data_IF_943124747153
#
_entry.id   IF_943124747153
#
_cell.length_a   1.000
_cell.length_b   1.000
_cell.length_c   1.000
_cell.angle_alpha   90.00
_cell.angle_beta   90.00
_cell.angle_gamma   90.00
#
_symmetry.space_group_name_H-M   'P 1'
#
loop_
_entity.id
_entity.type
_entity.pdbx_description
1 polymer ?
#
# COMPACT_ATOMS: atom_id res chain seq x y z
N UNK A 1 15.60 18.24 78.41
CA UNK A 1 13.97 18.74 78.95
C UNK A 1 13.69 17.20 78.52
N UNK A 2 13.32 16.84 80.09
CA UNK A 2 12.77 16.50 80.82
C UNK A 2 11.62 15.73 80.12
N UNK A 3 10.98 14.03 80.47
CA UNK A 3 11.52 13.27 82.07
C UNK A 3 9.80 12.39 81.70
N UNK A 4 10.99 11.01 82.52
CA UNK A 4 9.93 9.95 82.83
C UNK A 4 8.64 10.40 83.47
N UNK A 5 7.86 9.43 83.80
CA UNK A 5 7.47 8.21 84.04
C UNK A 5 6.05 8.03 83.95
N UNK A 6 5.72 6.33 84.38
CA UNK A 6 4.96 6.06 85.73
C UNK A 6 4.12 5.13 85.30
N UNK A 7 4.66 3.74 85.96
CA UNK A 7 3.80 2.58 86.24
C UNK A 7 2.82 3.11 87.75
N UNK A 8 1.95 2.20 88.04
CA UNK A 8 1.62 1.09 88.53
C UNK A 8 -0.11 0.75 88.61
N UNK A 9 0.04 -0.99 88.75
CA UNK A 9 -0.71 -1.60 90.12
C UNK A 9 -2.22 -2.05 89.86
N UNK A 10 -2.08 -3.28 90.41
CA UNK A 10 -3.59 -3.96 91.16
C UNK A 10 -4.58 -4.64 90.47
N UNK A 11 -4.72 -5.89 89.75
CA UNK A 11 -5.81 -6.96 90.07
C UNK A 11 -5.33 -8.28 90.97
N UNK A 12 -5.83 -8.75 91.43
CA UNK A 12 -5.71 -9.78 92.36
C UNK A 12 -7.20 -10.88 91.87
N UNK A 13 -6.58 -12.12 91.38
CA UNK A 13 -7.69 -13.09 92.03
C UNK A 13 -9.08 -14.15 91.15
N UNK A 14 -8.33 -15.00 90.52
CA UNK A 14 -9.41 -16.20 91.21
C UNK A 14 -9.03 -17.51 90.27
N UNK A 15 -8.37 -18.26 91.38
CA UNK A 15 -8.19 -19.68 90.70
C UNK A 15 -9.41 -20.46 89.96
N UNK A 16 -9.64 -21.63 89.25
CA UNK A 16 -10.12 -22.88 89.05
C UNK A 16 -9.29 -23.57 88.37
N UNK A 17 -8.80 -24.73 88.74
CA UNK A 17 -8.68 -26.15 87.87
C UNK A 17 -10.09 -27.19 88.21
N UNK A 18 -10.59 -27.81 87.29
CA UNK A 18 -9.60 -28.63 86.83
C UNK A 18 -10.26 -29.49 85.45
N UNK A 19 -9.42 -30.44 85.19
CA UNK A 19 -9.99 -31.87 84.29
C UNK A 19 -10.02 -32.03 83.09
N UNK A 20 -9.22 -33.04 82.63
CA UNK A 20 -9.13 -33.66 81.23
C UNK A 20 -10.47 -34.15 80.60
N UNK A 21 -10.92 -34.22 79.44
CA UNK A 21 -11.97 -34.94 78.87
C UNK A 21 -11.23 -35.09 77.39
N UNK A 22 -11.44 -36.07 76.75
CA UNK A 22 -10.15 -36.66 75.53
C UNK A 22 -10.00 -35.86 74.16
N UNK A 23 -9.21 -37.08 73.87
CA UNK A 23 -8.95 -37.17 72.34
C UNK A 23 -9.96 -37.23 71.60
N UNK A 24 -10.66 -36.54 70.26
CA UNK A 24 -11.04 -37.26 68.89
C UNK A 24 -10.54 -38.07 68.14
N UNK A 25 -10.47 -38.70 67.76
CA UNK A 25 -9.88 -39.78 66.88
C UNK A 25 -9.87 -39.32 65.26
N UNK A 26 -9.59 -39.07 64.04
CA UNK A 26 -9.76 -38.06 63.26
C UNK A 26 -10.58 -39.42 62.45
N UNK A 27 -12.30 -39.02 62.04
CA UNK A 27 -13.43 -39.96 61.16
C UNK A 27 -12.60 -39.79 59.86
N UNK A 28 -12.83 -40.69 59.37
CA UNK A 28 -12.01 -40.87 57.58
C UNK A 28 -13.29 -40.00 56.68
N UNK A 29 -12.47 -39.19 55.92
CA UNK A 29 -12.90 -38.58 54.90
C UNK A 29 -13.61 -39.37 54.14
N UNK A 30 -15.01 -39.45 53.74
CA UNK A 30 -16.40 -39.53 52.94
C UNK A 30 -15.56 -39.60 51.61
N UNK A 31 -15.34 -40.39 51.14
CA UNK A 31 -15.46 -40.62 49.48
C UNK A 31 -16.18 -39.65 48.43
N UNK A 32 -15.16 -38.36 48.02
CA UNK A 32 -16.02 -38.09 47.22
C UNK A 32 -16.46 -38.86 45.90
N UNK A 33 -17.64 -38.35 45.10
CA UNK A 33 -18.43 -39.52 44.23
C UNK A 33 -17.19 -39.80 43.53
N UNK A 34 -16.33 -40.65 42.71
CA UNK A 34 -15.80 -40.99 41.78
C UNK A 34 -16.81 -40.73 41.07
N UNK A 35 -15.97 -39.42 40.13
CA UNK A 35 -16.76 -38.82 38.91
C UNK A 35 -16.50 -40.41 37.77
N UNK A 36 -17.30 -40.99 37.52
CA UNK A 36 -17.00 -41.82 36.40
C UNK A 36 -16.32 -40.91 35.13
N UNK A 37 -15.07 -41.47 35.71
CA UNK A 37 -14.22 -41.04 34.47
C UNK A 37 -14.75 -41.74 32.90
N UNK A 38 -16.10 -41.04 32.32
CA UNK A 38 -16.33 -41.86 30.66
C UNK A 38 -14.74 -41.84 30.39
N UNK A 39 -14.06 -42.35 30.20
CA UNK A 39 -13.06 -42.83 29.71
C UNK A 39 -13.36 -43.46 28.27
N UNK A 40 -12.67 -42.92 27.00
CA UNK A 40 -13.10 -43.60 25.86
C UNK A 40 -11.72 -45.04 26.23
N UNK A 41 -12.24 -45.91 25.89
CA UNK A 41 -11.67 -47.22 25.54
C UNK A 41 -10.98 -47.30 24.16
N UNK A 42 -9.33 -47.07 23.63
CA UNK A 42 -9.26 -47.32 22.06
C UNK A 42 -8.86 -48.58 22.20
N UNK A 43 -9.43 -49.58 21.68
CA UNK A 43 -8.91 -50.73 20.38
C UNK A 43 -9.30 -51.04 19.58
N UNK A 44 -8.14 -50.29 18.60
CA UNK A 44 -8.28 -50.35 17.30
C UNK A 44 -7.11 -50.98 16.65
N UNK A 45 -7.83 -51.98 15.50
CA UNK A 45 -6.62 -53.15 14.94
C UNK A 45 -6.63 -53.34 13.99
N UNK A 46 -5.97 -52.48 13.08
CA UNK A 46 -6.64 -52.43 11.41
C UNK A 46 -7.72 -51.57 10.93
N UNK A 47 -8.31 -51.19 11.80
CA UNK A 47 -9.39 -50.71 11.56
C UNK A 47 -9.63 -49.54 10.99
N UNK A 48 -10.81 -49.16 9.44
CA UNK A 48 -10.75 -48.29 8.72
C UNK A 48 -10.76 -46.42 9.49
N UNK A 49 -9.58 -45.55 9.07
CA UNK A 49 -9.90 -44.58 9.76
C UNK A 49 -10.86 -43.72 9.84
N UNK A 50 -11.93 -44.05 9.09
CA UNK A 50 -13.59 -43.40 8.89
C UNK A 50 -14.45 -44.18 10.03
N UNK A 51 -13.97 -45.25 10.55
CA UNK A 51 -14.71 -46.22 11.72
C UNK A 51 -14.29 -46.10 13.42
N UNK A 52 -12.85 -44.98 12.86
CA UNK A 52 -12.27 -44.22 14.26
C UNK A 52 -12.93 -43.25 14.31
N UNK A 53 -13.18 -42.58 13.00
CA UNK A 53 -13.70 -41.20 13.07
C UNK A 53 -15.11 -41.70 13.80
N UNK A 54 -15.49 -42.11 13.39
CA UNK A 54 -17.71 -42.17 13.79
C UNK A 54 -17.73 -42.39 15.00
N UNK A 55 -16.71 -43.43 15.60
CA UNK A 55 -16.52 -43.44 17.52
C UNK A 55 -16.14 -42.33 18.31
N UNK A 56 -15.48 -41.66 17.39
CA UNK A 56 -15.00 -40.61 18.24
C UNK A 56 -16.37 -39.27 17.80
N UNK A 57 -17.08 -39.29 17.16
CA UNK A 57 -18.35 -38.86 16.83
C UNK A 57 -19.19 -39.45 17.75
N UNK A 58 -19.19 -40.16 18.15
CA UNK A 58 -20.39 -41.12 18.77
C UNK A 58 -19.80 -41.11 20.40
N UNK A 59 -18.90 -41.54 20.52
CA UNK A 59 -18.32 -41.53 21.81
C UNK A 59 -17.66 -40.40 22.77
N UNK A 60 -17.35 -39.23 21.95
CA UNK A 60 -16.69 -37.96 22.38
C UNK A 60 -17.35 -37.09 22.20
N UNK A 61 -18.34 -36.58 21.22
CA UNK A 61 -19.52 -36.06 20.74
C UNK A 61 -18.93 -34.90 19.77
N UNK A 62 -17.98 -35.53 19.06
CA UNK A 62 -17.20 -34.41 18.35
C UNK A 62 -18.08 -34.84 16.86
N UNK A 63 -18.44 -33.15 15.95
CA UNK A 63 -18.58 -33.27 14.91
C UNK A 63 -17.98 -33.10 13.51
N UNK A 64 -17.86 -34.27 13.36
CA UNK A 64 -16.55 -34.32 11.70
C UNK A 64 -16.53 -33.83 10.67
N UNK A 65 -16.15 -33.06 10.45
CA UNK A 65 -15.60 -32.14 9.01
C UNK A 65 -14.85 -32.74 8.35
N UNK A 66 -14.57 -32.91 6.99
CA UNK A 66 -13.65 -33.82 6.38
C UNK A 66 -13.60 -33.25 5.09
N UNK A 67 -12.42 -32.31 5.27
CA UNK A 67 -12.02 -31.44 4.27
C UNK A 67 -11.04 -32.01 2.94
N UNK A 68 -10.56 -33.43 3.29
CA UNK A 68 -10.11 -34.52 1.95
C UNK A 68 -10.42 -35.55 2.30
N UNK A 69 -10.99 -36.55 1.14
CA UNK A 69 -11.56 -38.08 1.34
C UNK A 69 -10.03 -38.45 2.77
N UNK A 70 -10.37 -39.12 3.68
CA UNK A 70 -9.83 -39.85 4.27
C UNK A 70 -9.42 -41.01 4.16
N UNK A 71 -8.57 -42.22 3.48
CA UNK A 71 -7.95 -43.15 3.16
C UNK A 71 -7.09 -44.08 4.18
N UNK A 72 -7.23 -44.95 5.05
CA UNK A 72 -6.07 -46.21 5.33
C UNK A 72 -6.75 -46.65 6.54
N UNK A 73 -6.07 -47.65 7.48
CA UNK A 73 -5.95 -47.99 8.53
C UNK A 73 -5.34 -47.49 9.78
N UNK A 74 -5.76 -47.76 11.09
CA UNK A 74 -5.25 -47.13 11.93
C UNK A 74 -5.30 -48.11 13.07
N UNK A 75 -3.67 -48.30 13.54
CA UNK A 75 -3.44 -49.01 14.89
C UNK A 75 -3.56 -48.34 16.31
N UNK A 76 -4.10 -48.37 16.94
CA UNK A 76 -4.19 -47.64 18.18
C UNK A 76 -5.01 -48.37 19.34
N UNK A 77 -4.03 -48.96 20.38
CA UNK A 77 -4.80 -49.53 21.53
C UNK A 77 -4.16 -49.05 22.92
N UNK A 78 -5.48 -48.40 23.67
CA UNK A 78 -5.27 -48.29 24.86
C UNK A 78 -5.27 -49.14 25.99
N UNK A 79 -4.94 -49.34 27.02
CA UNK A 79 -5.30 -50.11 28.48
C UNK A 79 -5.81 -49.74 29.72
N UNK A 80 -6.06 -48.16 29.41
CA UNK A 80 -6.40 -47.34 30.38
C UNK A 80 -7.24 -46.34 29.75
N UNK A 81 -8.35 -45.97 30.50
CA UNK A 81 -9.31 -44.63 30.00
C UNK A 81 -8.39 -43.81 29.35
N UNK A 82 -8.95 -43.16 28.38
CA UNK A 82 -8.68 -42.01 27.47
C UNK A 82 -9.53 -40.80 28.18
N UNK A 83 -8.59 -39.67 27.81
CA UNK A 83 -9.68 -38.32 27.58
C UNK A 83 -10.16 -38.18 26.52
N UNK A 84 -10.83 -36.99 26.41
CA UNK A 84 -11.45 -37.03 24.74
C UNK A 84 -10.08 -36.09 24.38
N UNK A 85 -9.33 -35.34 25.11
CA UNK A 85 -8.64 -34.47 24.29
C UNK A 85 -7.44 -35.59 24.36
N UNK A 86 -7.05 -36.37 24.96
CA UNK A 86 -5.92 -37.70 24.57
C UNK A 86 -6.17 -38.18 23.26
N UNK A 87 -7.64 -38.79 23.93
CA UNK A 87 -7.82 -39.28 22.51
C UNK A 87 -7.95 -38.82 21.18
N UNK A 88 -8.04 -37.33 20.85
CA UNK A 88 -7.84 -36.22 19.77
C UNK A 88 -5.78 -36.72 19.28
N UNK A 89 -5.05 -36.28 20.30
CA UNK A 89 -3.43 -36.43 20.18
C UNK A 89 -3.21 -37.75 19.84
N UNK A 90 -4.31 -38.96 20.63
CA UNK A 90 -3.78 -40.38 20.04
C UNK A 90 -4.04 -40.26 18.30
N UNK A 91 -5.36 -40.03 17.78
CA UNK A 91 -5.94 -39.58 16.79
C UNK A 91 -4.56 -39.31 15.78
N UNK A 92 -3.96 -37.82 16.21
CA UNK A 92 -3.62 -37.19 15.07
C UNK A 92 -2.24 -37.96 15.15
N UNK A 93 -1.61 -38.49 16.29
CA UNK A 93 -0.64 -39.71 15.74
C UNK A 93 -0.63 -40.09 14.89
N UNK A 94 -1.60 -41.10 15.19
CA UNK A 94 -2.10 -42.20 13.98
C UNK A 94 -2.48 -41.19 12.88
N UNK A 95 -3.14 -39.96 12.50
CA UNK A 95 -3.62 -39.76 11.34
C UNK A 95 -2.11 -38.86 10.67
N UNK A 96 -0.99 -38.79 11.19
CA UNK A 96 0.26 -37.96 10.80
C UNK A 96 0.96 -39.13 10.34
N UNK A 97 0.95 -40.04 10.57
CA UNK A 97 1.43 -41.66 9.63
C UNK A 97 0.71 -41.62 8.30
N UNK A 98 -0.40 -41.37 8.24
CA UNK A 98 -1.30 -41.64 6.89
C UNK A 98 -1.52 -40.38 6.08
N UNK A 99 -0.38 -39.01 6.37
CA UNK A 99 -0.48 -37.95 5.83
C UNK A 99 -1.41 -36.86 6.10
N UNK A 100 -2.46 -36.77 6.92
CA UNK A 100 -3.70 -36.67 7.64
C UNK A 100 -3.37 -35.72 9.05
N UNK A 101 -3.96 -34.83 9.51
CA UNK A 101 -4.23 -34.07 10.53
C UNK A 101 -5.13 -34.02 10.97
N UNK A 102 -5.68 -33.81 12.08
CA UNK A 102 -6.91 -33.40 13.27
C UNK A 102 -6.86 -32.61 13.44
N UNK A 103 -7.28 -31.22 13.55
CA UNK A 103 -8.43 -30.32 14.98
C UNK A 103 -9.13 -29.83 15.37
N UNK A 104 -9.02 -29.65 16.63
CA UNK A 104 -10.52 -29.19 16.79
C UNK A 104 -11.13 -27.76 17.23
N UNK A 105 -12.18 -27.72 16.97
CA UNK A 105 -12.55 -25.93 16.75
C UNK A 105 -13.94 -26.30 17.65
N UNK A 106 -13.85 -26.11 18.97
CA UNK A 106 -14.92 -26.15 19.94
C UNK A 106 -15.55 -27.56 19.70
N UNK A 107 -16.87 -27.54 19.34
CA UNK A 107 -17.10 -29.23 18.96
C UNK A 107 -16.86 -29.97 17.85
N UNK A 108 -16.11 -29.13 16.89
CA UNK A 108 -15.75 -29.59 15.41
C UNK A 108 -14.47 -30.09 15.54
N UNK A 109 -14.12 -31.60 15.01
CA UNK A 109 -13.10 -31.97 14.74
C UNK A 109 -12.90 -32.06 13.03
N UNK A 110 -11.93 -31.22 12.88
CA UNK A 110 -11.62 -30.78 11.27
C UNK A 110 -10.42 -31.79 10.74
N UNK A 111 -10.19 -32.73 9.77
CA UNK A 111 -9.74 -33.54 9.53
C UNK A 111 -9.36 -33.01 8.08
N UNK A 112 -7.90 -32.51 7.78
CA UNK A 112 -7.35 -32.06 6.75
C UNK A 112 -6.40 -33.16 6.03
N UNK A 113 -5.62 -32.71 4.74
CA UNK A 113 -4.26 -33.38 4.60
C UNK A 113 -3.33 -32.70 5.14
N UNK A 114 -1.99 -33.14 5.22
CA UNK A 114 -0.99 -32.76 5.97
C UNK A 114 -0.54 -31.40 5.03
N UNK A 115 -0.95 -31.03 4.19
CA UNK A 115 0.00 -30.21 3.09
C UNK A 115 -1.12 -29.30 3.33
N UNK A 116 -2.44 -29.11 3.32
CA UNK A 116 -3.50 -28.22 3.37
C UNK A 116 -3.36 -27.60 4.68
N UNK A 117 -3.34 -28.40 5.78
CA UNK A 117 -2.64 -28.00 7.25
C UNK A 117 -1.76 -26.91 7.17
N UNK A 118 -0.85 -27.49 6.59
CA UNK A 118 0.23 -26.71 6.06
C UNK A 118 0.02 -25.78 5.58
N UNK A 119 -0.63 -25.34 4.69
CA UNK A 119 -1.32 -23.77 4.66
C UNK A 119 -1.92 -23.17 5.72
N UNK A 120 -2.73 -23.85 5.91
CA UNK A 120 -3.72 -23.18 7.37
C UNK A 120 -3.32 -22.81 8.67
N UNK A 121 -2.22 -23.95 8.51
CA UNK A 121 -1.52 -23.28 10.42
C UNK A 121 -0.18 -22.84 10.47
N UNK A 122 0.21 -21.90 9.55
CA UNK A 122 1.42 -21.40 9.72
C UNK A 122 1.61 -20.19 10.48
N UNK A 123 2.81 -20.00 11.36
CA UNK A 123 2.67 -19.43 12.07
C UNK A 123 3.07 -17.46 11.46
N UNK A 124 1.96 -16.90 11.69
CA UNK A 124 1.90 -15.58 10.57
C UNK A 124 2.74 -14.13 11.44
N UNK A 125 3.84 -14.00 10.40
CA UNK A 125 5.04 -13.02 10.87
C UNK A 125 5.05 -11.84 9.83
N UNK A 126 5.05 -10.56 10.74
CA UNK A 126 4.84 -9.80 10.25
C UNK A 126 5.98 -8.60 10.21
N UNK A 127 6.72 -7.83 8.98
CA UNK A 127 8.02 -7.47 9.20
C UNK A 127 8.67 -7.17 8.05
N UNK A 128 10.26 -6.88 7.51
CA UNK A 128 11.00 -6.69 6.50
C UNK A 128 11.97 -6.48 6.83
N UNK A 129 12.28 -6.98 8.07
CA UNK A 129 13.71 -7.06 9.11
C UNK A 129 14.48 -8.34 8.45
N UNK A 130 15.30 -8.49 8.10
CA UNK A 130 15.95 -10.05 7.87
C UNK A 130 16.87 -10.68 9.00
N UNK A 131 17.28 -9.66 10.17
CA UNK A 131 17.56 -10.33 11.48
C UNK A 131 16.44 -10.66 12.45
N UNK A 132 15.53 -10.33 12.72
CA UNK A 132 14.37 -10.91 13.22
C UNK A 132 13.85 -12.24 12.83
N UNK A 133 14.28 -12.92 11.49
CA UNK A 133 13.78 -14.12 10.98
C UNK A 133 14.40 -15.60 11.35
N UNK A 134 14.92 -16.10 12.30
CA UNK A 134 15.17 -16.90 12.14
C UNK A 134 15.78 -18.08 11.07
N UNK A 135 17.12 -18.73 11.43
CA UNK A 135 17.62 -19.48 9.97
C UNK A 135 17.14 -21.08 10.32
N UNK A 136 15.52 -21.43 10.51
CA UNK A 136 14.88 -22.54 10.55
C UNK A 136 14.23 -23.34 9.23
N UNK A 137 14.36 -24.42 9.24
CA UNK A 137 13.32 -25.20 8.29
C UNK A 137 12.02 -25.49 7.96
N UNK A 138 11.42 -24.53 9.54
CA UNK A 138 10.27 -24.42 9.82
C UNK A 138 9.72 -23.84 8.62
N UNK A 139 8.17 -24.18 8.12
CA UNK A 139 7.11 -23.51 7.61
C UNK A 139 6.95 -22.49 7.92
N UNK A 140 6.41 -20.88 7.71
CA UNK A 140 5.48 -19.77 7.99
C UNK A 140 5.29 -18.81 7.16
N UNK A 141 4.08 -18.24 6.97
CA UNK A 141 3.94 -17.36 6.73
C UNK A 141 4.43 -15.84 6.45
N UNK A 142 4.93 -15.03 5.92
CA UNK A 142 5.44 -13.77 6.38
C UNK A 142 5.18 -12.52 5.42
N UNK A 143 4.26 -11.84 6.11
CA UNK A 143 3.34 -10.59 5.03
C UNK A 143 5.10 -9.40 5.62
N UNK A 144 5.28 -9.10 4.38
CA UNK A 144 6.52 -8.08 3.96
C UNK A 144 6.01 -7.03 3.40
N UNK A 145 5.71 -5.55 3.82
CA UNK A 145 5.38 -4.18 3.19
C UNK A 145 6.62 -3.70 2.86
N UNK A 146 5.76 -3.10 1.51
CA UNK A 146 6.93 -2.39 0.81
C UNK A 146 6.45 -1.02 0.68
N UNK A 147 7.51 -0.54 0.06
CA UNK A 147 7.12 0.86 0.16
C UNK A 147 7.61 1.81 -0.81
N UNK A 148 8.83 1.15 -1.87
CA UNK A 148 8.96 2.01 -2.90
C UNK A 148 8.42 1.00 -4.53
N UNK A 149 8.17 0.10 -4.02
CA UNK A 149 8.51 -0.93 -5.28
C UNK A 149 6.88 -1.43 -4.96
N UNK A 150 5.79 -1.93 -6.56
CA UNK A 150 4.30 -2.17 -6.32
C UNK A 150 4.74 -3.76 -5.80
N UNK A 151 4.15 -4.15 -5.24
CA UNK A 151 3.82 -5.56 -4.37
C UNK A 151 3.35 -6.54 -5.48
N UNK A 152 2.47 -6.32 -6.76
CA UNK A 152 2.60 -7.14 -8.04
C UNK A 152 3.58 -7.28 -8.95
N UNK A 153 4.34 -6.16 -9.16
CA UNK A 153 5.95 -5.94 -9.96
C UNK A 153 6.80 -6.95 -9.44
N UNK A 154 6.81 -6.84 -8.02
CA UNK A 154 7.90 -7.71 -7.02
C UNK A 154 7.55 -9.14 -7.12
N UNK A 155 6.41 -9.54 -6.82
CA UNK A 155 5.84 -10.94 -7.00
C UNK A 155 5.84 -11.27 -8.61
N UNK A 156 5.92 -10.70 -9.03
CA UNK A 156 6.22 -11.62 -10.82
C UNK A 156 7.61 -11.30 -11.11
N UNK A 157 8.77 -10.46 -10.17
CA UNK A 157 10.52 -10.48 -10.12
C UNK A 157 10.56 -11.44 -9.81
N UNK A 158 10.40 -11.75 -7.99
CA UNK A 158 10.93 -12.55 -7.07
C UNK A 158 10.09 -13.93 -7.54
N UNK A 159 9.01 -14.07 -8.17
CA UNK A 159 8.38 -15.85 -8.31
C UNK A 159 9.76 -16.41 -9.76
N UNK A 160 10.55 -15.69 -10.00
CA UNK A 160 11.55 -16.27 -11.37
C UNK A 160 12.68 -17.14 -10.41
N UNK A 161 12.91 -16.15 -9.22
CA UNK A 161 13.92 -16.33 -8.06
C UNK A 161 13.40 -17.45 -7.26
N UNK A 162 12.47 -18.03 -7.07
CA UNK A 162 11.80 -19.00 -5.66
C UNK A 162 11.62 -20.25 -6.37
N UNK A 163 11.65 -21.09 -5.59
CA UNK A 163 11.21 -22.47 -6.15
C UNK A 163 10.07 -22.76 -5.97
N UNK A 164 9.36 -24.01 -6.48
CA UNK A 164 8.01 -24.27 -6.66
C UNK A 164 7.48 -24.34 -5.92
N UNK A 165 7.95 -25.01 -4.78
CA UNK A 165 7.38 -24.91 -3.28
C UNK A 165 6.90 -23.62 -2.26
N UNK A 166 7.51 -22.45 -2.72
CA UNK A 166 7.08 -21.27 -2.33
C UNK A 166 5.91 -20.66 -2.87
N UNK A 167 4.81 -20.19 -2.18
CA UNK A 167 3.73 -19.90 -2.53
C UNK A 167 3.98 -18.37 -2.40
N UNK A 168 4.20 -17.98 -3.24
CA UNK A 168 3.71 -15.99 -3.38
C UNK A 168 2.77 -15.12 -4.09
N UNK A 169 2.12 -14.26 -2.99
CA UNK A 169 1.15 -13.63 -3.20
C UNK A 169 0.85 -12.09 -3.05
N UNK A 170 1.11 -10.92 -3.96
CA UNK A 170 0.94 -9.77 -3.85
C UNK A 170 -0.35 -9.23 -3.63
N UNK A 171 -0.54 -8.17 -2.38
CA UNK A 171 -1.78 -7.80 -2.01
C UNK A 171 -1.62 -6.41 -2.61
N UNK A 172 -2.19 -5.61 -3.39
CA UNK A 172 -1.82 -4.75 -3.67
C UNK A 172 -2.51 -3.28 -3.54
N UNK A 173 -3.51 -3.69 -2.33
CA UNK A 173 -4.67 -2.64 -1.45
C UNK A 173 -3.01 -2.30 -0.07
N UNK A 174 -2.80 -3.07 0.13
CA UNK A 174 -1.29 -3.07 1.42
C UNK A 174 -0.25 -2.74 0.92
N UNK A 175 -0.19 -2.82 -0.60
CA UNK A 175 0.99 -2.75 -0.98
C UNK A 175 2.41 -3.70 -0.49
N UNK A 176 1.69 -4.94 -0.40
CA UNK A 176 2.58 -6.16 0.96
C UNK A 176 2.40 -7.19 0.33
N UNK A 177 3.91 -7.76 -0.20
CA UNK A 177 3.82 -9.31 -0.34
C UNK A 177 3.62 -10.22 0.99
N UNK A 178 2.69 -11.25 0.23
CA UNK A 178 2.65 -12.44 1.68
C UNK A 178 3.52 -13.68 0.76
N UNK A 179 4.44 -14.21 1.62
CA UNK A 179 5.52 -15.53 1.09
C UNK A 179 4.75 -16.61 1.63
N UNK A 180 4.80 -17.47 1.82
CA UNK A 180 4.54 -18.83 2.13
C UNK A 180 5.65 -20.00 2.13
N UNK A 181 6.77 -20.05 2.89
CA UNK A 181 7.66 -21.28 2.35
C UNK A 181 8.40 -21.63 3.65
N UNK A 182 10.02 -22.15 3.96
CA UNK A 182 10.57 -22.24 5.39
C UNK A 182 11.25 -20.62 5.21
N UNK A 183 11.97 -20.57 6.50
CA UNK A 183 12.10 -19.90 7.35
C UNK A 183 13.41 -18.77 6.55
N UNK A 184 14.39 -19.74 6.05
CA UNK A 184 15.65 -19.92 5.40
C UNK A 184 15.15 -19.22 4.11
N UNK A 185 14.40 -19.82 3.46
CA UNK A 185 14.03 -19.55 2.23
C UNK A 185 12.92 -18.04 2.25
N UNK A 186 12.43 -17.70 3.47
CA UNK A 186 11.79 -16.70 3.56
C UNK A 186 12.70 -15.16 4.10
N UNK A 187 14.01 -15.44 4.53
CA UNK A 187 14.68 -14.68 4.94
C UNK A 187 15.54 -14.45 4.10
N UNK A 188 16.00 -14.79 2.64
CA UNK A 188 16.63 -14.75 1.42
C UNK A 188 15.82 -13.67 0.79
N UNK A 189 14.17 -13.90 1.13
CA UNK A 189 13.03 -13.41 -0.18
C UNK A 189 13.24 -11.80 0.40
N UNK A 190 13.39 -11.53 1.47
CA UNK A 190 13.29 -10.04 2.46
C UNK A 190 14.35 -9.53 2.30
N UNK A 191 15.70 -9.97 2.19
CA UNK A 191 16.98 -9.93 1.85
C UNK A 191 16.75 -9.16 0.59
N UNK A 192 16.37 -10.17 -0.86
CA UNK A 192 16.31 -9.31 -2.04
C UNK A 192 15.14 -8.20 -2.35
N UNK A 193 13.92 -8.27 -1.09
CA UNK A 193 13.25 -7.35 -1.31
C UNK A 193 13.31 -6.05 -0.54
N UNK A 194 14.63 -6.18 0.91
CA UNK A 194 14.83 -4.98 0.99
C UNK A 194 16.01 -4.43 0.49
N UNK A 195 17.02 -4.90 -0.43
CA UNK A 195 17.86 -4.59 -1.76
C UNK A 195 16.97 -3.78 -2.71
N UNK A 196 15.78 -4.72 -3.28
CA UNK A 196 15.28 -3.87 -3.97
C UNK A 196 14.61 -2.69 -3.74
N UNK A 197 13.66 -2.72 -2.57
CA UNK A 197 13.04 -1.12 -2.23
C UNK A 197 13.70 -0.41 -1.24
N UNK A 198 14.57 -1.06 -1.33
CA UNK A 198 15.89 -0.21 -0.76
C UNK A 198 16.25 0.95 -2.09
N UNK A 199 16.59 0.76 -2.99
CA UNK A 199 17.49 1.11 -4.37
C UNK A 199 16.56 1.86 -4.76
N UNK A 200 15.12 2.43 -4.80
CA UNK A 200 14.56 3.35 -4.90
C UNK A 200 14.32 4.52 -3.82
N UNK A 201 14.97 5.67 -3.98
CA UNK A 201 14.60 6.79 -3.10
C UNK A 201 14.04 7.48 -3.89
N UNK A 202 13.10 7.15 -4.92
CA UNK A 202 11.80 7.85 -5.58
C UNK A 202 10.56 7.99 -4.64
N UNK A 203 10.64 8.41 -3.41
CA UNK A 203 9.87 8.88 -2.30
C UNK A 203 9.82 10.21 -3.01
N UNK A 204 8.28 10.62 -3.71
CA UNK A 204 8.53 12.21 -3.41
C UNK A 204 8.49 13.23 -2.71
N UNK A 205 9.31 13.56 -2.57
CA UNK A 205 9.87 14.51 -1.35
C UNK A 205 8.94 16.25 -1.90
N UNK A 206 8.31 16.98 -1.04
CA UNK A 206 7.83 18.22 -1.08
C UNK A 206 9.38 18.79 -0.47
N UNK A 207 9.57 20.10 -0.83
CA UNK A 207 10.62 20.94 -0.38
C UNK A 207 10.33 22.68 -0.91
N UNK A 208 10.22 23.71 0.34
CA UNK A 208 9.88 24.89 -0.45
C UNK A 208 11.29 25.57 -0.44
N UNK A 209 11.64 26.27 -1.58
CA UNK A 209 12.95 27.27 -2.06
C UNK A 209 12.31 28.95 -1.77
N UNK A 210 12.56 29.61 -0.86
CA UNK A 210 12.42 30.68 -1.22
C UNK A 210 13.53 31.43 -2.77
N UNK A 211 13.34 32.75 -3.32
CA UNK A 211 13.39 33.46 -4.10
C UNK A 211 14.26 34.69 -3.64
N UNK A 212 15.14 35.24 -4.39
CA UNK A 212 15.29 36.12 -3.84
C UNK A 212 15.74 37.08 -4.82
N UNK A 213 15.52 36.85 -6.40
CA UNK A 213 15.70 37.96 -7.35
C UNK A 213 14.74 37.41 -8.67
N UNK A 214 14.39 35.92 -8.73
CA UNK A 214 13.80 35.67 -9.50
C UNK A 214 12.16 35.72 -9.32
N UNK A 215 11.12 35.67 -10.58
CA UNK A 215 9.94 35.45 -10.67
C UNK A 215 9.30 34.09 -10.00
N UNK A 216 8.45 33.79 -8.88
CA UNK A 216 7.42 32.33 -9.00
C UNK A 216 7.09 31.93 -9.60
N UNK A 217 6.62 32.66 -10.65
CA UNK A 217 5.58 32.08 -11.69
C UNK A 217 6.71 31.50 -12.82
N UNK A 218 7.49 32.14 -13.37
CA UNK A 218 8.45 31.64 -14.50
C UNK A 218 9.09 31.16 -13.88
N UNK A 219 9.66 30.65 -12.37
CA UNK A 219 10.68 29.91 -12.47
C UNK A 219 10.07 28.60 -12.25
N UNK A 220 8.67 28.25 -11.60
CA UNK A 220 7.72 27.34 -11.87
C UNK A 220 7.51 26.59 -13.11
N UNK A 221 7.57 27.61 -14.15
CA UNK A 221 7.16 27.28 -15.40
C UNK A 221 8.40 26.64 -16.00
N UNK A 222 9.53 27.97 -16.11
CA UNK A 222 10.53 26.69 -16.23
C UNK A 222 11.17 25.13 -15.86
N UNK A 223 10.94 25.64 -14.46
CA UNK A 223 10.95 24.06 -13.41
C UNK A 223 10.38 22.51 -14.55
N UNK A 224 8.84 22.93 -14.07
CA UNK A 224 8.18 22.44 -14.82
C UNK A 224 8.41 21.97 -16.36
N UNK A 225 8.90 22.76 -17.08
CA UNK A 225 9.14 22.49 -18.31
C UNK A 225 10.58 21.86 -18.77
N UNK A 226 11.28 22.01 -17.73
CA UNK A 226 12.67 21.14 -17.80
C UNK A 226 12.96 20.06 -17.08
N UNK A 227 12.08 19.59 -16.27
CA UNK A 227 11.44 18.54 -15.14
C UNK A 227 10.49 18.03 -15.65
N UNK A 228 9.80 18.35 -16.17
CA UNK A 228 8.03 17.83 -16.19
C UNK A 228 8.16 17.38 -17.90
N UNK A 229 8.81 17.30 -18.55
CA UNK A 229 9.16 16.46 -19.87
C UNK A 229 9.35 15.12 -19.80
N UNK A 230 9.64 14.21 -18.68
CA UNK A 230 9.83 13.07 -18.96
C UNK A 230 8.27 12.32 -19.27
N UNK A 231 7.38 12.91 -18.52
CA UNK A 231 6.07 12.33 -18.85
C UNK A 231 5.34 12.85 -19.98
N UNK A 232 5.78 11.93 -21.12
CA UNK A 232 5.23 11.84 -22.72
C UNK A 232 3.86 11.44 -22.51
N UNK A 233 2.90 11.96 -22.30
CA UNK A 233 1.25 11.10 -21.99
C UNK A 233 1.72 10.75 -23.65
N UNK A 234 1.74 8.95 -23.89
CA UNK A 234 1.16 8.86 -24.85
C UNK A 234 -0.20 8.56 -25.03
N UNK A 235 -0.80 9.79 -25.82
CA UNK A 235 -1.93 10.07 -26.59
C UNK A 235 -2.40 8.72 -27.41
N UNK A 236 -2.56 7.60 -26.82
CA UNK A 236 -3.42 6.26 -27.59
C UNK A 236 -4.84 7.86 -27.54
N UNK A 237 -4.76 7.88 -29.09
CA UNK A 237 -5.48 8.61 -29.87
C UNK A 237 -6.66 6.93 -29.70
N UNK A 238 -7.63 7.21 -29.10
CA UNK A 238 -8.68 6.53 -29.02
C UNK A 238 -9.91 6.64 -30.10
N UNK A 239 -10.05 6.29 -31.20
CA UNK A 239 -10.43 5.99 -31.99
C UNK A 239 -11.62 6.07 -32.12
N UNK A 240 -12.95 7.39 -31.92
CA UNK A 240 -13.99 6.97 -31.12
C UNK A 240 -14.94 6.47 -31.95
N UNK A 241 -15.70 5.45 -32.11
CA UNK A 241 -16.51 5.05 -32.97
C UNK A 241 -17.99 5.94 -33.03
N UNK A 242 -18.26 7.34 -33.72
CA UNK A 242 -19.21 8.03 -34.20
C UNK A 242 -19.03 8.53 -35.10
N UNK A 243 -19.61 8.00 -36.58
CA UNK A 243 -19.86 8.94 -37.30
C UNK A 243 -20.66 8.27 -38.56
N UNK A 244 -21.65 8.52 -39.25
CA UNK A 244 -22.79 7.82 -39.79
C UNK A 244 -22.45 7.73 -41.61
N UNK A 245 -21.00 6.96 -41.47
CA UNK A 245 -20.62 7.27 -42.72
C UNK A 245 -19.39 5.88 -43.36
N UNK A 246 -18.85 5.23 -42.04
CA UNK A 246 -18.01 3.64 -42.17
C UNK A 246 -18.23 2.80 -42.13
N UNK A 247 -19.91 2.27 -42.81
CA UNK A 247 -20.05 1.03 -42.97
C UNK A 247 -20.50 0.62 -44.32
N UNK A 248 -20.43 1.54 -45.61
CA UNK A 248 -20.19 0.92 -46.60
C UNK A 248 -18.53 0.65 -46.65
N UNK A 249 -17.26 1.40 -46.27
CA UNK A 249 -16.00 0.49 -46.53
C UNK A 249 -15.11 -0.33 -46.00
N UNK A 250 -16.86 -1.21 -44.73
CA UNK A 250 -16.62 -2.37 -44.47
C UNK A 250 -17.64 -3.99 -45.09
N UNK A 251 -18.20 -3.46 -46.38
CA UNK A 251 -19.00 -3.96 -46.65
C UNK A 251 -17.82 -4.33 -48.25
N UNK A 252 -17.48 -3.54 -48.59
CA UNK A 252 -16.38 -3.75 -49.80
C UNK A 252 -15.52 -4.62 -49.49
N UNK A 253 -15.13 -4.45 -48.18
CA UNK A 253 -14.19 -5.72 -47.53
C UNK A 253 -14.66 -7.22 -47.29
N UNK A 254 -15.69 -7.45 -47.85
CA UNK A 254 -16.28 -8.79 -47.55
C UNK A 254 -16.66 -9.74 -48.85
N UNK A 255 -15.99 -9.85 -49.23
CA UNK A 255 -16.44 -10.62 -50.66
C UNK A 255 -14.62 -11.13 -51.29
N UNK A 256 -13.83 -12.01 -50.49
CA UNK A 256 -12.79 -13.01 -50.97
C UNK A 256 -12.20 -14.25 -49.88
N UNK A 257 -12.44 -14.73 -49.93
CA UNK A 257 -12.38 -16.20 -49.03
C UNK A 257 -11.00 -16.16 -49.26
N UNK A 258 -9.63 -16.99 -48.08
CA UNK A 258 -9.01 -17.75 -47.33
C UNK A 258 -7.53 -17.11 -47.17
N UNK A 259 -6.91 -18.02 -46.05
CA UNK A 259 -5.65 -18.48 -45.96
C UNK A 259 -4.97 -17.54 -44.41
N UNK A 260 -4.77 -17.95 -43.97
CA UNK A 260 -4.43 -18.09 -42.57
C UNK A 260 -2.69 -17.60 -42.85
N UNK A 261 -2.08 -17.10 -41.72
CA UNK A 261 -0.66 -16.98 -41.70
C UNK A 261 -0.33 -15.84 -40.74
N UNK A 262 -0.03 -15.56 -39.13
CA UNK A 262 1.47 -14.93 -39.08
C UNK A 262 1.35 -13.62 -38.77
N UNK A 263 0.71 -13.05 -38.16
CA UNK A 263 0.98 -11.44 -37.66
C UNK A 263 2.06 -11.73 -36.41
N UNK A 264 3.25 -11.41 -37.21
CA UNK A 264 4.46 -10.84 -36.25
C UNK A 264 3.75 -10.32 -35.41
N UNK A 265 4.08 -9.95 -34.17
CA UNK A 265 3.53 -9.44 -32.71
C UNK A 265 4.56 -8.57 -32.91
N UNK A 266 4.92 -7.07 -32.98
CA UNK A 266 6.49 -6.63 -32.51
C UNK A 266 5.82 -6.26 -31.26
N UNK A 267 7.51 -6.73 -30.76
CA UNK A 267 7.58 -6.57 -29.35
C UNK A 267 7.87 -5.41 -29.14
N UNK A 268 7.33 -4.06 -28.99
CA UNK A 268 7.60 -3.37 -28.40
C UNK A 268 8.15 -2.86 -26.93
N UNK A 269 9.70 -3.32 -27.42
CA UNK A 269 10.07 -3.32 -26.15
C UNK A 269 10.22 -2.02 -25.18
N UNK A 270 9.49 -2.23 -23.94
CA UNK A 270 8.91 -1.52 -22.96
C UNK A 270 10.38 -1.11 -22.25
N UNK A 271 11.48 -0.56 -22.63
CA UNK A 271 12.32 0.20 -22.24
C UNK A 271 11.81 0.80 -20.57
N UNK A 272 12.69 0.27 -19.63
CA UNK A 272 12.05 0.45 -18.15
C UNK A 272 12.60 1.81 -18.24
N UNK A 273 11.99 2.83 -18.97
CA UNK A 273 12.41 4.43 -17.87
C UNK A 273 11.83 4.02 -16.42
N UNK A 274 12.22 3.79 -15.67
CA UNK A 274 12.15 3.95 -14.13
C UNK A 274 10.93 5.16 -14.03
N UNK A 275 9.74 5.09 -13.53
CA UNK A 275 8.90 6.08 -12.91
C UNK A 275 9.74 6.64 -12.13
N UNK A 276 10.67 7.82 -12.55
CA UNK A 276 10.95 9.11 -12.02
C UNK A 276 9.72 9.70 -11.78
N UNK A 277 9.43 9.74 -10.50
CA UNK A 277 8.55 10.23 -10.24
C UNK A 277 8.24 11.91 -10.35
N UNK A 278 7.28 12.49 -11.30
CA UNK A 278 7.39 14.07 -11.87
C UNK A 278 7.74 14.97 -11.09
N UNK A 279 8.79 15.76 -11.81
CA UNK A 279 9.15 16.93 -11.20
C UNK A 279 7.67 17.72 -11.30
N UNK A 280 7.15 18.22 -9.80
CA UNK A 280 6.18 19.24 -9.87
C UNK A 280 6.45 20.56 -9.15
N UNK A 281 6.27 21.59 -9.58
CA UNK A 281 6.65 23.19 -9.55
C UNK A 281 5.92 23.76 -9.17
N UNK A 282 5.33 24.34 -8.29
CA UNK A 282 4.13 25.32 -7.79
C UNK A 282 4.56 26.54 -7.34
N UNK A 283 4.50 27.59 -8.19
CA UNK A 283 4.24 29.17 -7.78
C UNK A 283 3.90 29.28 -6.03
N UNK A 284 4.46 30.08 -5.34
CA UNK A 284 4.07 30.74 -3.97
C UNK A 284 4.75 32.60 -3.96
N UNK A 285 3.95 33.41 -4.85
CA UNK A 285 4.50 34.37 -5.23
C UNK A 285 4.24 35.27 -3.67
N UNK A 286 3.31 35.04 -2.87
CA UNK A 286 3.27 35.85 -1.06
C UNK A 286 4.57 35.93 -0.20
N UNK A 287 5.36 34.30 -0.38
CA UNK A 287 6.10 34.27 0.17
C UNK A 287 8.16 34.15 -0.48
N UNK A 288 7.26 34.68 -2.07
CA UNK A 288 8.58 34.57 -2.79
C UNK A 288 9.09 33.37 -3.08
N UNK A 289 8.40 32.32 -2.79
CA UNK A 289 8.68 30.83 -2.81
C UNK A 289 8.75 29.72 -4.01
N UNK A 290 8.97 29.04 -4.63
CA UNK A 290 8.53 28.03 -5.49
C UNK A 290 8.67 26.45 -4.16
N UNK A 291 7.54 26.01 -4.41
CA UNK A 291 6.86 24.01 -3.82
C UNK A 291 7.76 23.32 -4.61
N UNK A 292 8.65 22.03 -4.75
CA UNK A 292 8.76 21.60 -5.85
C UNK A 292 8.35 20.26 -5.16
N UNK A 293 8.02 18.98 -5.60
CA UNK A 293 7.57 18.07 -5.92
C UNK A 293 8.63 17.15 -6.39
N UNK A 294 9.55 16.13 -5.73
CA UNK A 294 10.59 15.50 -6.58
C UNK A 294 11.08 14.13 -5.57
N UNK A 295 11.59 13.35 -6.27
CA UNK A 295 12.26 12.06 -5.87
C UNK A 295 13.42 12.82 -5.11
N UNK A 296 14.34 12.08 -4.13
CA UNK A 296 15.19 12.91 -3.43
C UNK A 296 16.70 13.35 -4.16
N UNK A 297 16.58 11.99 -5.09
CA UNK A 297 18.16 12.28 -5.67
C UNK A 297 17.67 13.51 -6.96
N UNK A 298 16.68 13.84 -7.73
CA UNK A 298 16.27 14.90 -8.38
C UNK A 298 16.42 16.12 -7.42
N UNK A 299 15.80 16.61 -6.07
CA UNK A 299 15.71 17.42 -5.60
C UNK A 299 16.87 18.16 -5.52
N UNK A 300 18.23 17.64 -5.29
CA UNK A 300 19.58 18.15 -5.26
C UNK A 300 20.02 18.69 -6.40
N UNK A 301 19.52 18.09 -7.59
CA UNK A 301 19.50 19.19 -8.70
C UNK A 301 19.00 20.00 -9.01
N UNK A 302 17.75 20.18 -8.52
CA UNK A 302 16.66 21.31 -8.63
C UNK A 302 17.42 22.02 -7.75
N UNK A 303 17.48 21.81 -6.37
CA UNK A 303 18.41 22.82 -5.32
C UNK A 303 19.23 23.84 -6.40
N UNK A 304 20.25 22.96 -6.73
CA UNK A 304 21.22 23.62 -7.51
C UNK A 304 20.73 24.75 -8.68
N UNK A 305 20.11 23.82 -9.60
CA UNK A 305 19.40 24.72 -10.87
C UNK A 305 18.47 25.93 -9.96
N UNK A 306 17.76 25.69 -9.43
CA UNK A 306 17.07 26.75 -8.23
C UNK A 306 18.26 28.05 -8.46
N UNK A 307 19.08 28.17 -6.99
CA UNK A 307 20.31 28.13 -7.19
C UNK A 307 21.04 29.32 -8.12
N UNK A 308 21.18 28.44 -9.13
CA UNK A 308 22.18 28.90 -9.89
C UNK A 308 21.19 30.41 -10.82
N UNK A 309 19.66 30.18 -10.74
CA UNK A 309 18.58 30.71 -11.92
C UNK A 309 18.61 31.65 -10.96
N UNK A 310 18.06 31.96 -10.03
CA UNK A 310 17.86 32.61 -8.58
C UNK A 310 18.82 34.25 -8.88
N UNK A 311 20.31 33.31 -9.32
CA UNK A 311 21.23 34.78 -9.25
C UNK A 311 21.49 35.40 -10.48
N UNK A 312 21.04 34.99 -11.48
CA UNK A 312 20.71 35.42 -13.03
C UNK A 312 19.49 36.80 -12.44
N UNK A 313 19.78 37.71 -12.50
CA UNK A 313 18.68 39.11 -12.30
C UNK A 313 18.53 39.24 -13.85
N UNK A 314 17.62 38.22 -14.58
CA UNK A 314 17.18 38.30 -16.33
C UNK A 314 16.91 39.97 -15.82
N UNK A 315 17.18 40.49 -16.93
CA UNK A 315 17.43 42.27 -17.35
C UNK A 315 16.14 42.04 -16.74
N UNK A 316 15.75 42.90 -15.49
CA UNK A 316 14.85 43.42 -14.95
C UNK A 316 14.58 44.35 -15.50
N UNK A 317 13.74 44.76 -16.57
CA UNK A 317 13.14 46.24 -17.83
C UNK A 317 12.64 47.23 -16.50
N UNK A 318 13.83 48.25 -16.47
CA UNK A 318 14.29 49.43 -15.93
C UNK A 318 13.16 50.28 -16.73
N UNK A 319 12.03 50.78 -16.09
CA UNK A 319 11.22 51.60 -16.71
C UNK A 319 11.82 53.10 -16.09
N UNK A 320 12.01 53.80 -17.04
CA UNK A 320 12.45 54.99 -16.63
C UNK A 320 11.26 56.20 -17.04
N UNK A 321 11.43 57.25 -16.08
CA UNK A 321 10.68 58.27 -16.65
C UNK A 321 10.98 59.35 -16.91
N UNK A 322 10.81 60.03 -18.19
CA UNK A 322 11.60 61.11 -19.05
C UNK A 322 10.75 62.20 -19.12
N UNK A 323 10.64 63.31 -18.49
CA UNK A 323 10.17 65.34 -18.98
C UNK A 323 10.66 65.20 -19.88
N UNK A 324 9.91 65.52 -21.14
CA UNK A 324 10.77 66.15 -22.29
C UNK A 324 10.32 68.00 -21.67
N UNK A 325 10.75 68.59 -21.89
CA UNK A 325 10.78 70.24 -21.80
C UNK A 325 10.59 70.92 -23.27
N UNK A 326 11.15 70.39 -24.16
CA UNK A 326 11.05 71.35 -25.46
C UNK A 326 10.57 70.59 -26.69
N UNK A 327 9.81 68.85 -26.25
CA UNK A 327 9.58 68.30 -27.69
C UNK A 327 7.80 67.52 -26.98
N UNK A 328 7.07 67.77 -28.53
CA UNK A 328 5.89 67.16 -27.91
C UNK A 328 6.36 65.83 -27.93
N UNK A 329 5.00 65.03 -26.95
CA UNK A 329 5.74 63.57 -26.27
C UNK A 329 5.21 62.79 -27.31
N UNK A 330 4.19 63.09 -28.15
CA UNK A 330 3.60 62.24 -28.99
C UNK A 330 4.58 61.94 -30.62
N UNK A 331 5.06 63.10 -30.79
CA UNK A 331 6.06 62.79 -32.00
C UNK A 331 7.16 62.07 -31.60
N UNK A 332 7.86 62.39 -30.05
CA UNK A 332 9.07 61.69 -29.89
C UNK A 332 8.58 60.15 -29.90
N UNK A 333 7.34 59.60 -28.68
CA UNK A 333 6.72 58.83 -28.63
C UNK A 333 6.58 57.67 -30.00
N UNK A 334 6.43 58.38 -31.51
CA UNK A 334 6.74 57.81 -32.77
C UNK A 334 7.90 57.57 -32.94
N UNK A 335 9.32 58.42 -32.85
CA UNK A 335 10.31 58.19 -33.32
C UNK A 335 11.17 57.27 -32.68
N UNK A 336 10.52 56.96 -31.37
CA UNK A 336 11.44 56.31 -30.53
C UNK A 336 10.85 54.81 -30.30
N UNK A 337 9.45 54.83 -30.96
CA UNK A 337 8.83 53.58 -31.46
C UNK A 337 9.28 52.36 -32.17
N UNK A 338 9.61 53.27 -33.80
CA UNK A 338 10.03 53.65 -34.66
C UNK A 338 11.96 52.85 -34.36
N UNK A 339 12.48 53.50 -33.44
CA UNK A 339 14.18 53.51 -33.13
C UNK A 339 14.07 52.33 -32.53
N UNK A 340 13.10 51.65 -31.81
CA UNK A 340 13.56 50.37 -30.57
C UNK A 340 12.76 49.12 -31.10
N UNK A 341 11.97 49.44 -32.30
CA UNK A 341 11.39 47.98 -32.96
C UNK A 341 12.12 47.57 -33.94
N UNK A 342 12.65 48.63 -34.88
CA UNK A 342 13.66 48.09 -35.67
C UNK A 342 14.64 47.44 -35.15
N UNK A 343 15.56 47.41 -33.74
CA UNK A 343 16.40 46.38 -33.31
C UNK A 343 16.11 45.12 -32.58
N UNK A 344 14.85 44.93 -32.59
CA UNK A 344 14.01 43.87 -32.23
C UNK A 344 13.85 42.95 -33.56
N UNK A 345 14.33 43.09 -34.60
CA UNK A 345 13.98 42.09 -35.68
C UNK A 345 15.30 41.31 -36.51
N UNK A 346 16.77 41.66 -35.64
CA UNK A 346 17.25 40.63 -35.65
C UNK A 346 18.01 39.38 -34.99
N UNK A 347 17.28 39.00 -34.46
CA UNK A 347 16.99 37.21 -34.20
C UNK A 347 15.82 36.60 -33.21
N UNK A 348 15.25 35.87 -33.45
CA UNK A 348 14.14 35.39 -33.45
C UNK A 348 13.11 35.31 -34.68
N UNK A 349 13.01 34.44 -36.02
CA UNK A 349 12.07 34.30 -36.59
C UNK A 349 10.85 33.28 -35.99
N UNK A 350 9.81 33.27 -36.32
CA UNK A 350 8.89 32.65 -35.24
C UNK A 350 8.83 32.56 -33.90
N UNK A 351 7.97 33.93 -33.24
CA UNK A 351 6.61 33.63 -32.49
C UNK A 351 5.81 34.95 -32.70
N UNK A 352 4.49 34.96 -32.29
CA UNK A 352 3.27 36.16 -32.17
C UNK A 352 3.71 36.17 -30.42
N UNK A 353 4.78 37.33 -30.27
CA UNK A 353 4.56 37.96 -28.64
C UNK A 353 4.03 39.55 -29.20
N UNK A 354 3.05 39.11 -28.42
CA UNK A 354 1.82 40.30 -28.20
C UNK A 354 2.61 41.70 -27.86
N UNK A 355 2.70 42.76 -28.17
CA UNK A 355 3.36 44.14 -27.29
C UNK A 355 2.14 44.34 -26.02
N UNK A 356 2.88 44.57 -24.98
CA UNK A 356 2.15 44.79 -23.96
C UNK A 356 1.65 46.20 -23.86
N UNK A 357 1.78 47.36 -24.19
CA UNK A 357 1.30 48.28 -24.38
C UNK A 357 0.19 48.35 -25.86
N UNK A 358 0.13 47.85 -26.38
CA UNK A 358 -1.05 47.66 -27.40
C UNK A 358 -2.31 46.99 -26.77
N UNK A 359 -1.90 46.06 -25.97
CA UNK A 359 -3.16 45.42 -24.93
C UNK A 359 -3.72 45.89 -24.23
N UNK A 360 -3.06 47.15 -23.36
CA UNK A 360 -3.40 48.01 -22.68
C UNK A 360 -4.58 49.43 -23.40
N UNK A 361 -4.39 49.59 -24.45
CA UNK A 361 -4.52 50.15 -25.00
C UNK A 361 -6.35 49.76 -25.60
N UNK A 362 -6.04 48.55 -25.88
CA UNK A 362 -7.33 47.91 -26.40
C UNK A 362 -8.22 47.72 -25.16
N UNK A 363 -8.08 47.01 -24.16
CA UNK A 363 -8.95 47.02 -22.73
C UNK A 363 -9.25 48.09 -22.65
N UNK A 364 -9.06 49.54 -22.52
CA UNK A 364 -9.44 51.18 -21.99
C UNK A 364 -10.83 51.04 -23.08
N UNK A 365 -10.89 50.80 -24.53
CA UNK A 365 -11.55 51.07 -25.23
C UNK A 365 -13.12 50.52 -25.60
N UNK A 366 -13.00 49.07 -24.44
CA UNK A 366 -14.14 47.97 -23.99
C UNK A 366 -15.25 48.45 -23.25
N UNK A 367 -14.61 49.34 -22.30
CA UNK A 367 -15.20 49.62 -21.31
C UNK A 367 -16.09 50.70 -21.17
N UNK A 368 -16.33 51.95 -22.36
CA UNK A 368 -17.09 52.90 -22.62
C UNK A 368 -18.26 53.11 -23.80
N UNK A 369 -18.64 51.64 -24.10
CA UNK A 369 -19.59 51.40 -25.21
C UNK A 369 -20.84 50.51 -24.82
N UNK A 370 -21.23 50.13 -23.77
CA UNK A 370 -22.42 49.77 -23.09
C UNK A 370 -23.26 51.07 -22.43
N UNK A 371 -24.44 51.23 -23.45
CA UNK A 371 -25.44 52.08 -22.53
C UNK A 371 -26.43 50.77 -22.39
N UNK A 372 -26.80 51.30 -21.25
CA UNK A 372 -27.61 50.00 -20.98
C UNK A 372 -28.95 50.13 -21.43
N UNK A 373 -29.69 49.36 -22.58
CA UNK A 373 -31.31 49.38 -22.73
C UNK A 373 -31.88 47.97 -22.32
N UNK A 374 -32.50 47.82 -21.03
CA UNK A 374 -33.47 47.06 -20.47
C UNK A 374 -34.19 46.73 -21.51
N UNK A 375 -34.16 45.44 -21.82
CA UNK A 375 -34.88 44.29 -22.65
C UNK A 375 -35.78 42.94 -22.02
N UNK A 376 -36.64 43.30 -21.36
CA UNK A 376 -37.44 42.00 -20.61
C UNK A 376 -37.62 41.23 -21.07
N UNK A 377 -36.90 40.17 -20.74
CA UNK A 377 -37.47 38.58 -21.34
C UNK A 377 -38.93 37.90 -21.23
N UNK A 378 -38.93 38.01 -22.38
CA UNK A 378 -40.52 36.82 -22.64
C UNK A 378 -40.48 35.73 -22.75
N UNK A 379 -40.29 34.54 -21.46
CA UNK A 379 -40.65 33.83 -21.93
C UNK A 379 -41.69 32.84 -22.24
N UNK A 380 -41.44 33.09 -23.88
CA UNK A 380 -42.82 31.80 -24.31
C UNK A 380 -41.89 30.79 -24.70
N UNK A 381 -42.59 29.59 -24.30
CA UNK A 381 -42.09 27.73 -24.77
C UNK A 381 -42.28 27.49 -25.94
N UNK A 382 -41.44 26.87 -26.04
CA UNK A 382 -41.81 25.60 -27.58
C UNK A 382 -42.44 24.58 -27.14
N UNK A 383 -43.70 24.28 -27.16
CA UNK A 383 -44.00 22.93 -27.55
C UNK A 383 -44.25 22.88 -28.46
N UNK A 384 -43.48 21.23 -29.16
CA UNK A 384 -44.61 20.57 -30.06
C UNK A 384 -43.53 20.72 -31.43
N UNK A 385 -43.52 19.01 -32.46
CA UNK A 385 -43.94 17.87 -32.44
C UNK A 385 -42.65 17.00 -33.06
#
# INVERSE_FOLDING_TARGET
>A
MKTHPLLPLLCLGLTVLPAAAPAQDPSPPALAPVAAETGLRFNFRGAPLETVLNYLSDAAGYVIVLETPVRGTVDMWSSQPVSKEEAVQLLNLALNKNGYTARVQGRNLIVSSKEDAKKTNLPIRTGNDPAEIPETADMVMQIIPLRHIDATQAARDLGTLLPATATLTANQDSNSLVVTDTQINVKHVVEIVAALDGSIDSAATVRVFPLKNADPYEMAQLLTNLFGTTATPTANAAATPGGPGGFFARMAAAGGFGGGGNSGSRRNGSTGTGRTTPVVAVADPRTFSVVVTASKAQMGDVAAMIAQLDTSSGRKQRVFVYTLQNADVKQVETILKNLFQSNTTRTTANSNQADPLGTRANNNSQTTSANPSLTLGNSTGNRGR
#
